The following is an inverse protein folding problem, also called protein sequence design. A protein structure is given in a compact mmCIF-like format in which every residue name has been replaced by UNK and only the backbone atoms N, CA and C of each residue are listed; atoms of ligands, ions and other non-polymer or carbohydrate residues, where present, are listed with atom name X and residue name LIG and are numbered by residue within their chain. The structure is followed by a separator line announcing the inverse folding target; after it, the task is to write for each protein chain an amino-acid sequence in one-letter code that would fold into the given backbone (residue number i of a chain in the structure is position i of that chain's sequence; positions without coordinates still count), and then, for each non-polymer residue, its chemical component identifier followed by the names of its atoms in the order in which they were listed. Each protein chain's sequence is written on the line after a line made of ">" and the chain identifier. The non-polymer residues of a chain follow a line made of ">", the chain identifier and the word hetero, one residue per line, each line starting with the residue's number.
data_IF_943416256614
#
_entry.id   IF_943416256614
#
_cell.length_a   1.000
_cell.length_b   1.000
_cell.length_c   1.000
_cell.angle_alpha   90.00
_cell.angle_beta   90.00
_cell.angle_gamma   90.00
#
_symmetry.space_group_name_H-M   'P 1'
#
loop_
_entity.id
_entity.type
_entity.pdbx_description
1 polymer ?
#
# COMPACT_ATOMS: atom_id res chain seq x y z
N UNK A 1 -13.58 13.69 4.82
CA UNK A 1 -13.29 13.16 3.23
C UNK A 1 -12.77 14.09 3.00
N UNK A 2 -12.53 15.47 3.40
CA UNK A 2 -11.46 16.41 2.67
C UNK A 2 -10.41 15.96 2.75
N UNK A 3 -9.35 15.24 3.29
CA UNK A 3 -7.86 14.77 2.94
C UNK A 3 -8.27 13.75 1.69
N UNK A 4 -9.05 12.93 1.55
CA UNK A 4 -9.37 11.90 0.32
C UNK A 4 -9.25 12.31 -0.71
N UNK A 5 -10.15 13.16 -1.04
CA UNK A 5 -10.49 14.49 -2.07
C UNK A 5 -9.29 15.64 -2.33
N UNK A 6 -8.22 15.73 -1.53
CA UNK A 6 -7.32 16.26 -1.87
C UNK A 6 -6.14 15.53 -2.55
N UNK A 7 -5.80 14.42 -1.97
CA UNK A 7 -5.16 13.38 -2.23
C UNK A 7 -5.49 12.75 -4.00
N UNK A 8 -6.52 12.89 -3.96
CA UNK A 8 -7.04 11.62 -5.63
C UNK A 8 -7.26 12.76 -6.52
N UNK A 9 -7.22 14.37 -6.29
CA UNK A 9 -7.51 15.44 -7.37
C UNK A 9 -6.19 15.80 -8.17
N UNK A 10 -5.37 15.47 -7.38
CA UNK A 10 -4.30 15.93 -8.11
C UNK A 10 -3.53 15.59 -9.67
N UNK A 11 -4.04 14.48 -9.77
CA UNK A 11 -3.58 13.65 -11.10
C UNK A 11 -4.53 12.66 -11.80
N UNK A 12 -4.93 12.14 -12.80
CA UNK A 12 -5.82 10.95 -12.74
C UNK A 12 -4.85 9.62 -12.71
N UNK A 13 -3.75 9.80 -12.79
CA UNK A 13 -2.01 9.05 -12.71
C UNK A 13 -2.27 8.64 -11.51
N UNK A 14 -1.82 9.72 -10.56
CA UNK A 14 -1.74 9.89 -9.00
C UNK A 14 -2.54 8.83 -8.59
N UNK A 15 -4.16 9.49 -8.82
CA UNK A 15 -5.42 9.01 -8.32
C UNK A 15 -5.37 7.24 -8.64
N UNK A 16 -4.71 6.91 -9.48
CA UNK A 16 -4.78 5.47 -10.08
C UNK A 16 -3.67 4.48 -8.88
N UNK A 17 -2.53 5.24 -9.00
CA UNK A 17 -1.50 4.56 -8.34
C UNK A 17 -1.97 4.70 -6.91
N UNK A 18 -2.53 5.84 -6.07
CA UNK A 18 -2.95 5.88 -4.72
C UNK A 18 -3.90 4.77 -4.53
N UNK A 19 -5.01 4.72 -5.31
CA UNK A 19 -6.21 4.09 -4.92
C UNK A 19 -5.75 2.37 -4.84
N UNK A 20 -4.85 2.43 -5.97
CA UNK A 20 -4.35 0.59 -5.29
C UNK A 20 -3.28 0.49 -4.30
N UNK A 21 -2.22 1.71 -3.86
CA UNK A 21 -1.51 2.15 -2.75
C UNK A 21 -2.20 1.34 -1.60
N UNK A 22 -3.39 2.14 -1.35
CA UNK A 22 -4.91 2.00 -0.15
C UNK A 22 -5.28 0.76 -0.26
N UNK A 23 -5.58 0.14 -1.34
CA UNK A 23 -6.11 -1.05 -1.35
C UNK A 23 -5.22 -2.16 -0.85
N UNK A 24 -3.67 -1.92 -0.78
CA UNK A 24 -2.62 -2.82 -0.92
C UNK A 24 -2.44 -2.52 0.60
N UNK A 25 -2.40 -1.42 1.38
CA UNK A 25 -2.31 -1.06 2.63
C UNK A 25 -3.60 -1.52 3.74
N UNK A 26 -4.79 -1.72 2.52
CA UNK A 26 -6.04 -2.07 3.49
C UNK A 26 -5.92 -3.60 3.67
N UNK A 27 -5.00 -4.31 2.69
CA UNK A 27 -5.01 -5.60 2.17
C UNK A 27 -4.13 -6.41 3.54
N UNK A 28 -3.21 -5.59 3.97
CA UNK A 28 -1.91 -6.32 4.58
C UNK A 28 -2.98 -5.80 6.32
N UNK A 29 -3.20 -4.87 6.13
CA UNK A 29 -3.84 -4.67 7.47
C UNK A 29 -4.75 -5.88 7.51
N UNK A 30 -5.79 -5.90 6.74
CA UNK A 30 -6.80 -7.07 7.11
C UNK A 30 -5.53 -8.31 7.31
N UNK A 31 -4.90 -9.09 6.55
CA UNK A 31 -4.64 -10.20 6.74
C UNK A 31 -3.09 -10.29 8.06
N UNK A 32 -3.15 -8.95 8.75
CA UNK A 32 -2.14 -9.04 10.23
C UNK A 32 -3.35 -9.01 11.20
N UNK A 33 -4.37 -8.25 11.20
CA UNK A 33 -5.68 -9.05 11.92
C UNK A 33 -6.35 -10.37 11.62
N UNK A 34 -6.26 -11.53 10.37
CA UNK A 34 -6.55 -12.40 10.58
C UNK A 34 -5.21 -13.49 11.21
N UNK A 35 -3.96 -13.25 10.91
CA UNK A 35 -2.73 -14.02 10.85
C UNK A 35 -3.10 -13.71 13.24
N UNK A 36 -3.30 -12.69 13.41
CA UNK A 36 -3.33 -12.26 14.98
C UNK A 36 -4.02 -13.23 15.50
N UNK A 37 -5.43 -13.74 15.36
CA UNK A 37 -7.31 -13.95 15.73
C UNK A 37 -6.88 -15.47 14.88
N UNK A 38 -6.39 -16.17 14.28
CA UNK A 38 -6.39 -17.60 13.31
C UNK A 38 -5.17 -18.35 13.91
N UNK A 39 -3.88 -17.41 14.44
CA UNK A 39 -2.63 -17.44 14.27
C UNK A 39 -2.11 -17.59 15.50
N UNK A 40 -2.84 -16.64 16.30
CA UNK A 40 -1.95 -16.20 17.55
C UNK A 40 -1.01 -15.26 17.16
N UNK A 41 -0.40 -15.28 16.07
CA UNK A 41 0.88 -14.28 15.59
C UNK A 41 0.82 -12.64 15.03
N UNK A 42 1.57 -11.65 15.74
CA UNK A 42 1.48 -10.30 15.73
C UNK A 42 2.63 -9.69 15.45
N UNK A 43 2.70 -9.16 13.91
CA UNK A 43 3.67 -8.44 13.69
C UNK A 43 3.63 -7.21 14.08
N UNK A 44 4.86 -6.56 14.53
CA UNK A 44 5.25 -5.01 14.61
C UNK A 44 4.72 -4.14 13.24
N UNK A 45 4.33 -2.84 13.50
CA UNK A 45 4.07 -2.22 12.40
C UNK A 45 4.95 -2.06 12.00
N UNK A 46 6.29 -1.57 11.83
CA UNK A 46 7.23 -1.56 10.76
C UNK A 46 7.56 -2.57 9.83
N UNK A 47 7.00 -3.62 10.77
CA UNK A 47 7.42 -5.15 9.65
C UNK A 47 5.76 -4.98 8.25
N UNK A 48 4.90 -4.96 8.92
CA UNK A 48 4.19 -4.63 7.75
C UNK A 48 3.63 -3.53 7.05
N UNK A 49 4.70 -2.30 7.30
CA UNK A 49 5.18 -1.46 6.54
C UNK A 49 6.40 -1.46 5.60
N UNK A 50 7.26 -2.76 6.16
CA UNK A 50 8.38 -3.04 5.32
C UNK A 50 7.96 -4.52 3.82
N UNK A 51 6.85 -5.11 4.61
CA UNK A 51 5.87 -5.94 3.42
C UNK A 51 5.64 -5.08 2.25
N UNK A 52 4.86 -3.67 2.76
CA UNK A 52 4.36 -2.97 1.88
C UNK A 52 4.82 -2.32 1.14
N UNK A 53 6.37 -2.08 1.58
CA UNK A 53 6.95 -1.21 0.63
C UNK A 53 7.71 -2.34 -0.27
N UNK A 54 7.69 -3.60 0.08
CA UNK A 54 8.25 -4.96 -0.81
C UNK A 54 7.73 -5.19 -1.77
N UNK A 55 6.42 -5.29 -1.61
CA UNK A 55 5.14 -5.98 -2.59
C UNK A 55 5.14 -4.32 -3.89
N UNK A 56 4.87 -3.48 -3.46
CA UNK A 56 4.63 -2.48 -3.89
C UNK A 56 6.17 -2.10 -4.89
N UNK A 57 7.09 -2.80 -4.65
CA UNK A 57 8.66 -2.95 -5.51
C UNK A 57 8.32 -3.48 -6.55
N UNK A 58 7.80 -4.63 -5.95
CA UNK A 58 7.75 -6.02 -6.84
C UNK A 58 6.25 -5.63 -7.97
N UNK A 59 5.18 -4.98 -7.81
CA UNK A 59 3.95 -5.13 -8.34
C UNK A 59 4.84 -3.82 -9.51
N UNK A 60 5.39 -2.71 -9.00
CA UNK A 60 6.06 -2.03 -10.16
C UNK A 60 7.23 -2.86 -11.11
N UNK A 61 8.19 -3.60 -10.84
CA UNK A 61 8.69 -4.22 -11.06
C UNK A 61 7.91 -4.95 -12.14
N UNK A 62 6.64 -5.86 -11.82
CA UNK A 62 5.67 -6.30 -12.69
C UNK A 62 5.52 -5.57 -13.59
N UNK A 63 5.11 -4.38 -13.55
CA UNK A 63 4.73 -3.18 -14.89
C UNK A 63 3.87 -2.32 -13.82
N UNK A 64 3.48 -2.71 -12.32
CA UNK A 64 2.39 -1.43 -12.44
C UNK A 64 3.64 0.12 -12.26
N UNK A 65 3.23 0.61 -13.03
CA UNK A 65 4.27 1.75 -13.46
C UNK A 65 3.86 2.82 -12.63
N UNK A 66 2.46 2.78 -12.53
CA UNK A 66 1.60 3.94 -11.49
C UNK A 66 1.92 3.65 -10.20
N UNK A 67 2.48 2.93 -9.68
CA UNK A 67 3.08 2.51 -8.24
C UNK A 67 4.60 3.08 -8.16
N UNK A 68 5.25 2.98 -8.92
CA UNK A 68 6.55 3.59 -9.24
C UNK A 68 6.93 4.74 -9.02
N UNK A 69 5.68 5.83 -9.24
CA UNK A 69 5.67 7.39 -9.28
C UNK A 69 4.77 7.87 -7.92
N UNK A 70 5.10 6.68 -6.76
CA UNK A 70 4.73 7.03 -5.62
C UNK A 70 5.51 6.32 -4.25
N UNK A 71 6.94 5.93 -4.93
CA UNK A 71 7.77 5.61 -4.35
C UNK A 71 8.60 6.11 -4.38
N UNK A 72 9.34 6.30 -3.24
CA UNK A 72 10.81 7.25 -3.13
C UNK A 72 11.57 6.73 -4.19
N UNK A 73 12.28 7.34 -4.86
CA UNK A 73 13.26 7.22 -5.47
C UNK A 73 14.63 7.04 -4.41
N UNK A 74 15.05 5.93 -4.16
CA UNK A 74 16.53 6.06 -3.09
C UNK A 74 17.75 6.40 -4.23
#
# INVERSE_FOLDING_TARGET
>A
MEWWQHTVGVNANVRKGLASLVMFESWEVWNERNTRLFRNVSSLPNVIMSKIKTEAGLWWLAGAKHLGSLMPRE
#
